data_IF_781284198822
#
_entry.id   IF_781284198822
#
_cell.length_a   1.000
_cell.length_b   1.000
_cell.length_c   1.000
_cell.angle_alpha   90.00
_cell.angle_beta   90.00
_cell.angle_gamma   90.00
#
_symmetry.space_group_name_H-M   'P 1'
#
loop_
_entity.id
_entity.type
_entity.pdbx_description
1 polymer ?
#
# COMPACT_ATOMS: atom_id res chain seq x y z
N UNK A 1 -3.36 2.80 0.40
CA UNK A 1 -1.85 3.46 0.87
C UNK A 1 -1.46 4.54 1.79
N UNK A 2 -1.29 5.62 1.40
CA UNK A 2 -1.18 6.71 2.42
C UNK A 2 -2.09 7.06 3.32
N UNK A 3 -3.54 7.42 3.06
CA UNK A 3 -4.54 7.77 3.95
C UNK A 3 -5.36 6.89 4.33
N UNK A 4 -5.34 5.56 4.30
CA UNK A 4 -6.19 4.26 4.68
C UNK A 4 -7.43 4.02 4.02
N UNK A 5 -7.74 5.30 2.99
CA UNK A 5 -9.42 5.36 3.02
C UNK A 5 -9.74 4.33 2.26
N UNK A 6 -11.05 3.74 2.54
CA UNK A 6 -11.35 2.08 1.58
C UNK A 6 -11.78 2.59 0.24
N UNK A 7 -11.20 1.51 -0.60
CA UNK A 7 -11.32 1.41 -2.01
C UNK A 7 -12.19 0.25 -2.16
N UNK A 8 -12.88 0.41 -3.49
CA UNK A 8 -13.16 -0.66 -4.12
C UNK A 8 -12.98 -0.80 -6.35
N UNK A 9 -12.70 -1.87 -6.62
CA UNK A 9 -12.70 -1.59 -8.32
C UNK A 9 -13.67 -0.53 -8.36
N UNK A 10 -12.72 0.29 -9.47
CA UNK A 10 -13.36 1.43 -10.17
C UNK A 10 -14.23 1.43 -12.02
N UNK A 11 -13.09 0.45 -11.91
CA UNK A 11 -13.56 0.55 -13.42
C UNK A 11 -13.61 -1.09 -14.28
N UNK A 12 -12.58 -1.96 -13.40
CA UNK A 12 -12.33 -3.31 -13.63
C UNK A 12 -11.72 -3.49 -14.92
N UNK A 13 -10.99 -2.94 -15.77
CA UNK A 13 -10.17 -2.58 -16.34
C UNK A 13 -8.67 -2.70 -16.49
N UNK A 14 -7.50 -2.27 -17.42
CA UNK A 14 -6.60 -2.04 -17.01
C UNK A 14 -6.27 -0.97 -16.44
N UNK A 15 -6.88 0.13 -16.32
CA UNK A 15 -6.51 1.33 -15.64
C UNK A 15 -7.42 1.72 -14.32
N UNK A 16 -7.78 0.35 -13.99
CA UNK A 16 -8.49 0.55 -12.66
C UNK A 16 -7.43 0.74 -11.67
N UNK A 17 -7.27 2.27 -11.12
CA UNK A 17 -6.31 2.84 -9.82
C UNK A 17 -6.38 1.90 -8.47
N UNK A 18 -7.19 1.24 -8.27
CA UNK A 18 -7.76 0.90 -7.35
C UNK A 18 -7.30 -0.91 -7.00
N UNK A 19 -7.39 -1.44 -7.95
CA UNK A 19 -7.38 -3.07 -7.92
C UNK A 19 -5.82 -3.71 -8.04
N UNK A 20 -5.41 -3.13 -6.88
CA UNK A 20 -3.45 -3.62 -6.73
C UNK A 20 -3.65 -4.76 -5.94
N UNK A 21 -3.21 -6.02 -6.49
CA UNK A 21 -2.81 -6.86 -5.34
C UNK A 21 -1.69 -7.40 -5.35
N UNK A 22 -1.43 -8.59 -4.21
CA UNK A 22 0.44 -9.10 -4.76
C UNK A 22 0.00 -11.02 -5.16
N UNK A 23 0.96 -10.96 -6.14
CA UNK A 23 0.90 -12.52 -6.75
C UNK A 23 2.22 -13.26 -6.19
N UNK A 24 2.29 -13.91 -5.40
CA UNK A 24 3.21 -14.19 -4.89
C UNK A 24 4.66 -13.45 -4.58
N UNK A 25 5.61 -13.44 -4.92
CA UNK A 25 6.68 -12.67 -5.03
C UNK A 25 6.44 -11.06 -5.71
N UNK A 26 5.71 -11.47 -6.53
CA UNK A 26 5.03 -9.97 -7.37
C UNK A 26 4.49 -8.89 -6.70
N UNK A 27 4.81 -7.34 -6.45
CA UNK A 27 4.20 -6.71 -5.83
C UNK A 27 3.54 -5.92 -7.00
N UNK A 28 2.56 -5.15 -6.59
CA UNK A 28 1.87 -3.80 -7.22
C UNK A 28 1.08 -4.48 -8.61
N UNK A 29 0.75 -5.82 -8.58
CA UNK A 29 0.13 -6.36 -9.83
C UNK A 29 -1.19 -5.54 -9.82
N UNK A 30 -1.49 -5.17 -10.90
CA UNK A 30 -2.91 -4.48 -11.70
C UNK A 30 -3.91 -6.41 -11.68
N UNK A 31 -4.53 -6.38 -10.61
CA UNK A 31 -5.64 -7.32 -10.05
C UNK A 31 -7.06 -7.52 -11.46
N UNK A 32 -6.92 -6.42 -11.93
CA UNK A 32 -8.44 -5.97 -12.99
C UNK A 32 -7.54 -6.85 -14.57
N UNK A 33 -6.51 -6.35 -14.90
CA UNK A 33 -5.86 -7.06 -15.81
C UNK A 33 -5.35 -8.62 -16.13
N UNK A 34 -4.74 -9.08 -14.87
CA UNK A 34 -3.80 -10.25 -14.08
C UNK A 34 -4.47 -11.42 -14.94
N UNK A 35 -4.38 -12.25 -15.79
CA UNK A 35 -5.28 -13.52 -16.45
C UNK A 35 -4.69 -14.47 -14.88
N UNK A 36 -5.97 -15.38 -14.82
CA UNK A 36 -6.46 -15.73 -13.56
C UNK A 36 -5.61 -17.17 -14.39
N UNK A 37 -4.89 -17.99 -13.72
CA UNK A 37 -3.66 -19.01 -13.21
C UNK A 37 -3.84 -19.89 -12.32
N UNK A 38 -4.09 -21.48 -12.82
CA UNK A 38 -4.10 -22.39 -11.52
C UNK A 38 -3.32 -22.07 -10.47
N UNK A 39 -3.42 -21.82 -9.16
CA UNK A 39 -2.17 -22.47 -7.69
C UNK A 39 -1.83 -20.62 -8.02
N UNK A 40 -2.54 -19.80 -8.67
CA UNK A 40 -1.85 -17.91 -7.98
C UNK A 40 -2.21 -17.98 -6.46
N UNK A 41 -1.28 -17.80 -5.93
CA UNK A 41 -0.87 -17.05 -4.65
C UNK A 41 -1.18 -15.21 -4.92
N UNK A 42 -2.51 -14.95 -4.22
CA UNK A 42 -2.97 -13.44 -4.35
C UNK A 42 -2.97 -13.17 -2.97
N UNK A 43 -2.70 -12.14 -2.70
CA UNK A 43 -2.49 -11.92 -1.47
C UNK A 43 -3.26 -9.92 -1.54
N UNK A 44 -3.90 -9.02 -0.55
CA UNK A 44 -4.26 -8.02 -0.66
C UNK A 44 -2.76 -7.32 -0.19
N UNK A 45 -2.34 -6.10 -0.49
CA UNK A 45 -1.34 -5.55 -0.08
C UNK A 45 -1.56 -4.19 0.83
N UNK A 46 -0.45 -4.48 1.74
CA UNK A 46 -0.65 -2.69 2.46
C UNK A 46 -1.66 -2.81 3.59
N UNK A 47 -2.29 -4.18 3.58
CA UNK A 47 -3.26 -4.40 4.75
C UNK A 47 -1.79 -5.44 6.21
N UNK A 48 -2.38 -5.59 7.10
CA UNK A 48 -1.57 -5.88 8.21
C UNK A 48 -2.21 -6.10 9.55
N UNK A 49 -2.59 -7.40 10.08
CA UNK A 49 -2.07 -8.31 9.37
C UNK A 49 -3.02 -9.55 8.34
N UNK A 50 -4.10 -8.37 8.14
CA UNK A 50 -4.64 -9.63 6.80
C UNK A 50 -5.97 -7.79 6.51
N UNK A 51 -6.31 -8.03 5.41
CA UNK A 51 -7.62 -6.89 4.65
C UNK A 51 -8.58 -6.65 6.33
N UNK A 52 -9.15 -8.01 6.56
CA UNK A 52 -10.23 -7.33 8.05
C UNK A 52 -10.07 -6.65 8.55
N UNK A 53 -8.33 -7.29 9.20
CA UNK A 53 -7.75 -7.02 10.40
C UNK A 53 -6.89 -5.82 9.81
N UNK A 54 -6.65 -4.78 9.56
CA UNK A 54 -5.55 -4.08 9.34
C UNK A 54 -5.34 -2.89 10.44
N UNK A 55 -4.58 -3.10 11.67
CA UNK A 55 -3.88 -2.59 12.43
C UNK A 55 -3.38 -0.91 11.90
N UNK A 56 -2.81 -1.36 10.36
CA UNK A 56 -2.44 0.26 10.19
C UNK A 56 -3.33 1.32 10.07
N UNK A 57 -5.01 0.99 10.17
CA UNK A 57 -5.78 1.73 9.92
C UNK A 57 -6.03 3.00 10.77
N UNK A 58 -5.26 2.41 12.40
CA UNK A 58 -5.35 3.71 13.19
C UNK A 58 -4.61 4.77 12.98
N UNK A 59 -3.71 4.97 11.88
CA UNK A 59 -3.39 5.89 11.38
C UNK A 59 -4.37 6.72 10.61
N UNK A 60 -5.36 6.27 10.04
CA UNK A 60 -6.03 7.60 9.49
C UNK A 60 -6.01 8.74 10.09
N UNK A 61 -6.77 9.36 10.72
CA UNK A 61 -6.78 10.13 11.84
C UNK A 61 -5.59 11.41 11.52
N UNK A 62 -4.63 10.81 11.04
CA UNK A 62 -3.66 11.72 11.21
C UNK A 62 -3.41 11.76 9.10
N UNK A 63 -4.20 11.04 9.04
CA UNK A 63 -3.91 11.88 7.53
C UNK A 63 -3.90 13.34 7.11
N UNK A 64 -4.90 14.40 7.86
CA UNK A 64 -4.57 15.76 7.42
C UNK A 64 -2.86 16.42 7.54
N UNK A 65 -2.52 15.51 8.40
CA UNK A 65 -0.42 15.77 8.69
C UNK A 65 -0.18 15.33 7.60
N UNK A 66 -0.36 14.71 7.17
CA UNK A 66 0.20 13.84 5.85
C UNK A 66 0.14 14.52 4.46
N UNK A 67 0.15 15.92 3.93
CA UNK A 67 0.22 16.62 3.10
C UNK A 67 1.10 16.86 2.08
N UNK A 68 0.86 17.54 1.40
CA UNK A 68 1.77 17.99 0.36
C UNK A 68 3.53 17.65 0.98
N UNK A 69 4.25 17.18 0.30
CA UNK A 69 5.79 17.29 1.16
C UNK A 69 6.03 16.41 2.29
N UNK A 70 5.37 15.69 2.77
CA UNK A 70 5.29 15.10 4.17
C UNK A 70 6.56 14.38 3.92
N UNK A 71 6.82 13.52 2.57
CA UNK A 71 7.73 12.42 2.68
C UNK A 71 9.16 12.86 2.71
N UNK A 72 9.46 13.98 1.43
CA UNK A 72 10.60 14.77 1.59
C UNK A 72 10.78 15.44 3.01
N UNK A 73 10.19 15.90 3.98
CA UNK A 73 9.77 16.94 5.31
C UNK A 73 11.11 15.34 6.03
N UNK A 74 9.76 14.15 6.22
CA UNK A 74 9.98 13.58 7.49
C UNK A 74 11.30 12.78 7.23
N UNK A 75 11.17 12.08 5.76
CA UNK A 75 12.52 10.95 5.49
C UNK A 75 14.08 11.38 5.20
N UNK A 76 14.00 12.14 4.29
CA UNK A 76 15.13 12.76 4.01
C UNK A 76 16.13 13.62 4.82
N UNK A 77 15.01 14.51 5.85
CA UNK A 77 15.83 15.34 6.84
C UNK A 77 15.19 14.77 8.25
N UNK A 78 16.01 14.60 9.49
CA UNK A 78 17.47 14.62 9.44
C UNK A 78 18.08 13.21 8.88
N UNK A 79 19.11 13.43 7.54
CA UNK A 79 19.57 11.66 7.47
C UNK A 79 19.75 11.21 8.34
N UNK A 80 20.42 10.80 9.52
CA UNK A 80 20.61 10.29 10.67
C UNK A 80 19.69 9.24 10.88
N UNK A 81 18.38 9.72 10.76
CA UNK A 81 17.03 8.55 11.05
C UNK A 81 16.90 7.85 9.95
N UNK A 82 17.38 7.94 8.69
CA UNK A 82 17.28 7.10 7.66
C UNK A 82 17.50 5.85 7.49
N UNK A 83 18.19 4.90 8.19
CA UNK A 83 18.76 3.82 9.19
C UNK A 83 17.52 2.85 9.26
N UNK A 84 16.25 4.07 10.59
CA UNK A 84 15.57 3.33 10.51
C UNK A 84 14.40 2.87 9.89
N UNK A 85 14.18 4.78 9.29
CA UNK A 85 13.04 4.69 8.52
C UNK A 85 13.28 3.26 7.17
N UNK A 86 13.96 2.77 6.74
CA UNK A 86 14.34 1.85 5.91
C UNK A 86 13.90 0.64 6.65
N UNK A 87 13.99 0.46 7.74
CA UNK A 87 13.69 -0.65 8.43
C UNK A 87 12.26 -0.80 8.80
N UNK A 88 11.88 0.34 9.05
CA UNK A 88 9.83 0.49 9.05
C UNK A 88 9.35 0.33 7.86
N UNK A 89 9.94 1.07 6.35
CA UNK A 89 9.78 1.41 5.25
C UNK A 89 9.46 0.06 4.31
N UNK A 90 10.86 -1.08 4.39
CA UNK A 90 11.21 -2.32 3.68
C UNK A 90 10.25 -3.28 4.06
N UNK A 91 8.79 -2.94 4.88
CA UNK A 91 8.37 -3.92 5.12
C UNK A 91 6.50 -3.51 5.15
#
# INVERSE_FOLDING_TARGET
FKYRRPRSILTADYNDPNCMVQVGDEPNVRGAHRLLEAGMDVSSQGSWPSLRLDAKLVTRPAAPALGPGFYYKTFMRPRSLWPVYQRVLRR
#
